data_IF_058409327459
#
_entry.id   IF_058409327459
#
_cell.length_a   1.000
_cell.length_b   1.000
_cell.length_c   1.000
_cell.angle_alpha   90.00
_cell.angle_beta   90.00
_cell.angle_gamma   90.00
#
_symmetry.space_group_name_H-M   'P 1'
#
loop_
_entity.id
_entity.type
_entity.pdbx_description
1 polymer ?
#
# COMPACT_ATOMS: atom_id res chain seq x y z
N UNK A 1 7.98 16.17 24.46
CA UNK A 1 8.71 15.03 23.35
C UNK A 1 7.40 14.80 22.06
N UNK A 2 7.21 15.46 21.01
CA UNK A 2 6.44 15.30 20.01
C UNK A 2 6.70 13.31 19.32
N UNK A 3 5.82 12.36 19.61
CA UNK A 3 6.46 11.39 19.16
C UNK A 3 6.86 11.52 17.78
N UNK A 4 7.49 10.57 17.10
CA UNK A 4 8.03 9.95 16.05
C UNK A 4 6.70 9.96 15.34
N UNK A 5 5.70 10.91 14.27
CA UNK A 5 5.18 10.82 13.61
C UNK A 5 5.15 9.35 12.67
N UNK A 6 4.65 8.07 13.07
CA UNK A 6 4.43 6.47 12.40
C UNK A 6 4.44 6.98 10.83
N UNK A 7 5.49 6.74 10.13
CA UNK A 7 5.63 6.23 8.88
C UNK A 7 3.90 5.69 8.55
N UNK A 8 3.10 7.15 8.27
CA UNK A 8 2.16 6.36 6.94
C UNK A 8 2.15 5.70 6.24
N UNK A 9 1.34 4.18 5.91
CA UNK A 9 1.38 3.62 4.91
C UNK A 9 1.04 3.79 3.68
N UNK A 10 2.39 4.10 2.60
CA UNK A 10 1.83 4.82 1.29
C UNK A 10 1.02 4.20 0.42
N UNK A 11 0.57 3.17 1.19
CA UNK A 11 0.06 2.72 -0.37
C UNK A 11 -1.90 3.19 0.14
N UNK A 12 -1.93 3.88 1.70
CA UNK A 12 -3.39 4.10 2.00
C UNK A 12 -3.27 5.59 1.50
N UNK A 13 -2.05 6.61 1.46
CA UNK A 13 -1.79 7.20 1.23
C UNK A 13 -2.22 8.14 -0.63
N UNK A 14 -2.08 6.73 -1.22
CA UNK A 14 -1.96 6.35 -2.52
C UNK A 14 -3.72 6.31 -2.92
N UNK A 15 -4.35 5.57 -2.32
CA UNK A 15 -5.10 4.63 -1.99
C UNK A 15 -6.41 6.12 -1.94
N UNK A 16 -6.17 6.97 -1.14
CA UNK A 16 -6.98 8.62 -1.10
C UNK A 16 -7.14 8.88 -2.08
N UNK A 17 -6.26 9.39 -2.86
CA UNK A 17 -5.80 10.24 -4.12
C UNK A 17 -6.39 9.79 -5.11
N UNK A 18 -6.41 8.27 -5.65
CA UNK A 18 -7.20 8.35 -6.59
C UNK A 18 -8.54 7.71 -5.86
N UNK A 19 -9.21 7.72 -4.79
CA UNK A 19 -10.44 7.49 -4.63
C UNK A 19 -10.70 8.93 -4.52
N UNK A 20 -10.26 9.99 -4.50
CA UNK A 20 -10.76 11.81 -4.48
C UNK A 20 -10.78 11.72 -6.40
N UNK A 21 -10.29 10.79 -7.19
CA UNK A 21 -10.21 10.72 -8.21
C UNK A 21 -11.33 10.26 -9.12
N UNK A 22 -11.26 9.22 -8.69
CA UNK A 22 -12.34 7.56 -9.03
C UNK A 22 -13.69 7.81 -8.30
N UNK A 23 -14.87 7.92 -8.76
CA UNK A 23 -16.14 8.19 -7.89
C UNK A 23 -16.60 6.59 -7.69
N UNK A 24 -17.55 6.03 -6.86
CA UNK A 24 -17.55 4.94 -6.27
C UNK A 24 -18.24 3.99 -7.93
N UNK A 25 -18.84 4.52 -8.94
CA UNK A 25 -19.83 3.72 -9.80
C UNK A 25 -18.65 3.74 -11.09
N UNK A 26 -17.16 3.96 -10.99
CA UNK A 26 -16.10 3.75 -11.62
C UNK A 26 -15.08 2.55 -11.09
N UNK A 27 -15.54 2.34 -9.74
CA UNK A 27 -14.53 1.45 -9.38
C UNK A 27 -15.25 -0.35 -9.25
N UNK A 28 -14.68 -0.76 -10.18
CA UNK A 28 -14.65 -2.05 -10.67
C UNK A 28 -14.76 -3.21 -9.29
N UNK A 29 -15.36 -4.23 -9.65
CA UNK A 29 -15.46 -5.55 -9.07
C UNK A 29 -14.17 -5.99 -8.12
N UNK A 30 -13.91 -6.08 -6.93
CA UNK A 30 -12.69 -6.45 -5.86
C UNK A 30 -11.78 -5.09 -5.93
N UNK A 31 -12.27 -3.95 -5.97
CA UNK A 31 -11.69 -2.60 -5.72
C UNK A 31 -11.21 -2.46 -4.43
N UNK A 32 -12.19 -2.70 -3.50
CA UNK A 32 -12.05 -2.47 -2.18
C UNK A 32 -10.65 -3.74 -1.26
N UNK A 33 -10.98 -4.75 -1.82
CA UNK A 33 -10.24 -5.97 -1.42
C UNK A 33 -8.79 -6.08 -2.10
N UNK A 34 -8.31 -5.51 -2.91
CA UNK A 34 -7.33 -5.29 -3.74
C UNK A 34 -6.65 -4.20 -3.06
N UNK A 35 -7.42 -3.26 -2.99
CA UNK A 35 -6.65 -1.80 -1.83
C UNK A 35 -6.19 -2.41 -0.69
N UNK A 36 -7.03 -3.18 -0.24
CA UNK A 36 -6.89 -3.69 1.14
C UNK A 36 -6.02 -4.99 1.41
N UNK A 37 -5.39 -5.55 0.04
CA UNK A 37 -4.08 -6.38 -0.36
C UNK A 37 -2.88 -5.76 -0.01
N UNK A 38 -2.97 -4.65 -0.90
CA UNK A 38 -1.63 -3.54 -1.24
C UNK A 38 -1.76 -3.03 0.00
N UNK A 39 -2.99 -2.28 0.58
CA UNK A 39 -1.92 -2.16 2.29
C UNK A 39 -2.05 -2.80 3.51
N UNK A 40 -2.34 -4.32 3.57
CA UNK A 40 -1.67 -5.26 3.90
C UNK A 40 -0.07 -5.84 4.00
N UNK A 41 0.30 -5.77 2.57
CA UNK A 41 1.60 -6.30 1.92
C UNK A 41 2.64 -4.97 2.37
N UNK A 42 2.06 -3.71 2.10
CA UNK A 42 3.14 -2.45 2.74
C UNK A 42 3.02 -1.92 4.12
N UNK A 43 2.01 -2.36 4.66
CA UNK A 43 2.25 -2.81 6.19
C UNK A 43 3.23 -3.72 6.86
N UNK A 44 3.22 -5.08 6.23
CA UNK A 44 3.98 -5.69 6.69
C UNK A 44 5.71 -5.48 6.36
N UNK A 45 5.67 -5.20 5.00
CA UNK A 45 7.32 -4.49 4.96
C UNK A 45 7.46 -3.36 5.58
N UNK A 46 6.40 -2.31 6.12
CA UNK A 46 7.10 -1.22 7.05
C UNK A 46 7.28 -1.60 8.32
N UNK A 47 6.60 -3.17 8.72
CA UNK A 47 6.89 -3.62 9.93
C UNK A 47 8.17 -4.33 10.09
N UNK A 48 8.53 -4.74 8.95
CA UNK A 48 10.07 -4.92 9.17
C UNK A 48 10.43 -7.02 8.25
N UNK A 49 8.71 -6.78 8.02
CA UNK A 49 8.59 -8.26 6.85
C UNK A 49 9.48 -7.88 5.41
N UNK A 50 11.02 -8.17 5.37
CA UNK A 50 11.45 -8.44 4.08
C UNK A 50 11.26 -9.50 3.74
N UNK A 51 10.23 -10.15 2.61
CA UNK A 51 10.87 -11.06 1.91
C UNK A 51 11.53 -10.28 0.96
N UNK A 52 12.86 -11.65 0.78
CA UNK A 52 13.50 -11.98 -0.27
C UNK A 52 13.37 -11.14 -1.49
N UNK A 53 13.21 -10.08 -2.10
CA UNK A 53 12.67 -9.66 -3.34
C UNK A 53 14.26 -9.07 -3.87
N UNK A 54 15.37 -9.56 -3.54
CA UNK A 54 16.90 -9.75 -4.65
C UNK A 54 16.34 -10.40 -5.66
N UNK A 55 15.98 -10.11 -6.98
CA UNK A 55 15.99 -9.63 -8.31
C UNK A 55 17.61 -10.31 -8.37
N UNK A 56 17.81 -11.44 -8.73
CA UNK A 56 19.47 -11.36 -8.92
C UNK A 56 19.69 -11.35 -10.38
N UNK A 57 20.83 -10.19 -10.70
CA UNK A 57 21.03 -9.69 -11.40
C UNK A 57 21.37 -10.86 -12.87
N UNK A 58 20.65 -11.02 -13.67
CA UNK A 58 20.77 -12.27 -15.05
C UNK A 58 22.19 -12.23 -15.75
N UNK A 59 22.79 -13.28 -15.69
CA UNK A 59 24.73 -13.20 -16.03
C UNK A 59 24.43 -12.79 -17.57
#
# INVERSE_FOLDING_TARGET
MPQPERPENPVTAARLQVEAIIPPEKRGPGWDRHWRELEAYAQAAMEGATGDWTVPPRP
#
